data_IF_490327736566
#
_entry.id   IF_490327736566
#
_cell.length_a   1.000
_cell.length_b   1.000
_cell.length_c   1.000
_cell.angle_alpha   90.00
_cell.angle_beta   90.00
_cell.angle_gamma   90.00
#
_symmetry.space_group_name_H-M   'P 1'
#
loop_
_entity.id
_entity.type
_entity.pdbx_description
1 polymer ?
#
# COMPACT_ATOMS: atom_id res chain seq x y z
N UNK A 1 6.57 14.12 -13.43
CA UNK A 1 6.85 13.95 -12.24
C UNK A 1 7.65 14.79 -11.26
N UNK A 2 7.25 15.16 -10.46
CA UNK A 2 8.14 16.25 -9.71
C UNK A 2 8.65 16.03 -8.17
N UNK A 3 9.87 15.87 -7.85
CA UNK A 3 9.86 15.05 -6.61
C UNK A 3 9.96 16.45 -5.50
N UNK A 4 8.82 16.19 -4.47
CA UNK A 4 8.46 17.17 -3.62
C UNK A 4 9.24 16.91 -2.61
N UNK A 5 10.00 15.55 -1.96
CA UNK A 5 10.86 16.17 -1.15
C UNK A 5 11.88 14.65 -0.77
N UNK A 6 12.64 14.90 -0.29
CA UNK A 6 13.60 13.85 0.24
C UNK A 6 13.74 13.81 1.69
N UNK A 7 13.69 12.50 2.03
CA UNK A 7 13.70 12.54 4.09
C UNK A 7 14.50 11.16 3.96
N UNK A 8 15.69 11.50 4.65
CA UNK A 8 16.67 10.21 5.80
C UNK A 8 15.37 9.72 6.84
N UNK A 9 15.43 8.19 6.75
CA UNK A 9 15.05 7.19 7.28
C UNK A 9 15.84 7.00 8.68
N UNK A 10 16.95 6.83 7.87
CA UNK A 10 17.95 5.87 9.11
C UNK A 10 19.21 6.13 8.00
N UNK A 11 20.32 5.81 8.24
CA UNK A 11 21.71 5.64 7.87
C UNK A 11 21.59 4.72 6.07
N UNK A 12 20.38 4.28 6.39
CA UNK A 12 20.76 3.39 5.33
C UNK A 12 18.93 3.37 4.51
N UNK A 13 17.92 3.84 4.96
CA UNK A 13 16.81 4.35 4.25
C UNK A 13 16.88 5.46 4.00
N UNK A 14 16.30 5.78 3.02
CA UNK A 14 15.77 7.13 2.24
C UNK A 14 13.95 6.94 1.97
N UNK A 15 13.27 8.06 2.37
CA UNK A 15 11.97 8.07 1.64
C UNK A 15 11.84 9.14 0.94
N UNK A 16 11.11 9.22 -0.51
CA UNK A 16 11.16 10.22 -1.41
C UNK A 16 9.62 10.46 -1.70
N UNK A 17 9.38 11.59 -2.06
CA UNK A 17 8.13 11.50 -2.46
C UNK A 17 7.65 12.75 -3.40
N UNK A 18 7.17 11.95 -4.23
CA UNK A 18 6.66 12.38 -5.94
C UNK A 18 5.09 12.58 -6.09
N UNK A 19 5.37 13.68 -6.75
CA UNK A 19 3.62 13.88 -7.33
C UNK A 19 3.59 13.19 -8.42
N UNK A 20 2.54 12.24 -8.85
CA UNK A 20 2.36 11.68 -10.23
C UNK A 20 1.75 12.89 -11.18
N UNK A 21 0.62 12.99 -10.15
CA UNK A 21 -0.49 13.66 -11.24
C UNK A 21 -1.24 14.70 -9.63
N UNK A 22 -1.90 15.82 -10.42
CA UNK A 22 -2.95 16.22 -9.22
C UNK A 22 -3.85 14.94 -8.76
N UNK A 23 -3.64 15.33 -6.63
CA UNK A 23 -4.26 14.34 -5.94
C UNK A 23 -3.39 13.00 -5.79
N UNK A 24 -2.41 12.69 -6.87
CA UNK A 24 -1.78 11.29 -7.21
C UNK A 24 -0.98 11.53 -6.57
N UNK A 25 -0.06 10.68 -5.27
CA UNK A 25 1.17 11.13 -4.50
C UNK A 25 1.99 9.39 -4.74
N UNK A 26 3.01 9.52 -5.46
CA UNK A 26 3.97 8.24 -5.34
C UNK A 26 4.63 8.36 -3.65
N UNK A 27 5.03 7.10 -2.63
CA UNK A 27 5.99 7.46 -1.91
C UNK A 27 6.92 6.46 -1.86
N UNK A 28 8.17 6.58 -2.11
CA UNK A 28 9.11 5.66 -2.30
C UNK A 28 9.60 5.66 -1.18
N UNK A 29 10.12 4.41 -0.53
CA UNK A 29 10.32 3.58 0.37
C UNK A 29 11.89 2.94 -0.24
N UNK A 30 13.05 3.56 0.14
CA UNK A 30 14.72 2.86 -0.26
C UNK A 30 15.35 2.18 0.99
N UNK A 31 15.63 0.99 0.70
CA UNK A 31 16.42 0.27 1.73
C UNK A 31 17.46 -0.34 1.23
N UNK A 32 18.73 0.30 1.40
CA UNK A 32 19.98 0.05 0.63
C UNK A 32 20.65 -1.29 1.33
N UNK A 33 20.55 -1.42 2.18
CA UNK A 33 21.02 -2.49 3.01
C UNK A 33 20.21 -4.02 2.42
N UNK A 34 18.55 -3.69 2.32
CA UNK A 34 18.67 -5.16 2.30
C UNK A 34 18.31 -5.84 0.75
N UNK A 35 19.63 -6.29 0.57
CA UNK A 35 19.99 -7.11 -0.03
C UNK A 35 18.48 -8.31 -0.94
N UNK A 36 17.49 -9.02 -0.12
CA UNK A 36 16.57 -9.76 -0.51
C UNK A 36 15.14 -8.86 -0.92
N UNK A 37 14.50 -8.88 -1.65
CA UNK A 37 12.97 -8.83 -1.09
C UNK A 37 12.24 -10.26 -1.85
N UNK A 38 12.03 -10.52 -0.83
CA UNK A 38 10.72 -12.16 -1.05
C UNK A 38 11.82 -13.44 -1.63
N UNK A 39 11.47 -13.38 -3.26
CA UNK A 39 12.48 -14.30 -3.57
C UNK A 39 13.61 -13.89 -4.93
N UNK A 40 13.91 -12.39 -4.49
CA UNK A 40 14.57 -11.56 -5.41
C UNK A 40 15.82 -11.63 -4.34
N UNK A 41 17.24 -12.44 -4.87
CA UNK A 41 18.70 -12.13 -4.09
C UNK A 41 19.44 -11.36 -5.07
N UNK A 42 20.72 -11.13 -4.01
CA UNK A 42 21.82 -10.66 -4.09
C UNK A 42 21.37 -8.93 -4.79
N UNK A 43 20.33 -8.41 -4.16
CA UNK A 43 20.19 -7.38 -4.36
C UNK A 43 20.80 -6.76 -4.47
N UNK A 44 22.45 -6.18 -4.95
CA UNK A 44 23.62 -5.06 -4.14
C UNK A 44 23.23 -3.80 -3.95
N UNK A 45 22.57 -3.33 -4.27
CA UNK A 45 21.89 -1.54 -4.43
C UNK A 45 20.91 -1.27 -3.29
N UNK A 46 20.45 -2.76 -2.42
CA UNK A 46 19.32 -2.99 -1.85
C UNK A 46 17.99 -2.66 -2.56
N UNK A 47 16.49 -2.97 -1.89
CA UNK A 47 15.35 -2.70 -2.38
C UNK A 47 14.78 -1.56 -2.30
N UNK A 48 13.71 -1.23 -3.42
CA UNK A 48 12.97 -0.35 -2.97
C UNK A 48 11.12 -0.93 -3.71
N UNK A 49 10.33 -0.25 -2.51
CA UNK A 49 8.88 -0.17 -2.66
C UNK A 49 8.06 1.08 -2.49
N UNK A 50 7.30 0.90 -3.62
CA UNK A 50 6.45 1.96 -3.65
C UNK A 50 5.05 1.99 -3.29
N UNK A 51 4.33 2.97 -2.61
CA UNK A 51 3.37 2.90 -2.26
C UNK A 51 2.60 4.38 -2.62
N UNK A 52 1.18 4.32 -2.71
CA UNK A 52 0.45 5.44 -3.53
C UNK A 52 -0.44 5.99 -2.80
N UNK A 53 -0.77 7.43 -2.77
CA UNK A 53 -1.86 7.99 -2.24
C UNK A 53 -2.59 9.11 -3.50
N UNK A 54 -3.66 8.54 -3.25
CA UNK A 54 -4.58 9.36 -4.07
C UNK A 54 -5.58 10.02 -3.22
N UNK A 55 -5.91 11.23 -3.40
CA UNK A 55 -7.20 12.11 -2.66
C UNK A 55 -7.92 12.61 -3.69
N UNK A 56 -9.33 12.24 -3.08
CA UNK A 56 -10.34 12.44 -3.68
C UNK A 56 -11.66 13.11 -2.89
N UNK A 57 -11.61 14.49 -2.62
CA UNK A 57 -12.10 14.96 -1.67
C UNK A 57 -12.15 14.76 -0.30
N UNK A 58 -12.70 14.11 0.62
CA UNK A 58 -12.63 13.90 2.33
C UNK A 58 -11.90 12.16 2.55
N UNK A 59 -11.59 11.45 1.50
CA UNK A 59 -11.05 10.31 1.32
C UNK A 59 -10.04 10.20 0.78
N UNK A 60 -8.87 9.65 1.27
CA UNK A 60 -7.74 8.60 1.06
C UNK A 60 -7.61 7.60 0.52
N UNK A 61 -7.24 7.45 -0.63
CA UNK A 61 -7.13 5.86 -1.22
C UNK A 61 -5.72 5.87 -1.00
N UNK A 62 -5.01 4.66 -0.23
CA UNK A 62 -4.01 3.95 -0.31
C UNK A 62 -3.86 2.64 -1.18
N UNK A 63 -3.05 2.77 -2.00
CA UNK A 63 -2.47 1.89 -3.20
C UNK A 63 -1.48 1.27 -2.85
N UNK A 64 -1.39 -0.02 -2.60
CA UNK A 64 0.12 -1.37 -1.96
C UNK A 64 0.52 -0.83 -0.68
N UNK A 65 -0.20 -0.48 0.71
CA UNK A 65 0.76 0.09 1.62
C UNK A 65 2.22 -0.74 1.87
N UNK A 66 2.98 -0.09 2.58
CA UNK A 66 3.92 -0.37 3.22
C UNK A 66 4.47 -1.61 3.63
N UNK A 67 5.28 -2.50 3.62
CA UNK A 67 6.15 -3.12 5.22
C UNK A 67 6.06 -2.17 6.04
N UNK A 68 6.14 -3.10 7.16
CA UNK A 68 5.95 -3.19 8.64
C UNK A 68 6.82 -2.15 9.18
N UNK A 69 8.47 -2.29 8.21
CA UNK A 69 9.17 -1.90 8.83
C UNK A 69 9.42 -0.91 8.44
N UNK A 70 8.35 -0.32 7.39
CA UNK A 70 7.87 1.93 7.37
C UNK A 70 7.50 1.65 8.33
N UNK A 71 6.46 1.27 9.16
CA UNK A 71 5.18 2.07 9.76
C UNK A 71 5.21 3.50 10.23
N UNK A 72 6.21 3.42 11.39
CA UNK A 72 6.27 4.40 11.87
C UNK A 72 6.46 6.40 10.89
N UNK A 73 7.26 6.35 9.58
CA UNK A 73 6.95 7.41 8.50
C UNK A 73 5.85 7.19 8.23
N UNK A 74 5.46 6.07 7.16
CA UNK A 74 3.95 5.95 6.87
C UNK A 74 2.78 6.80 7.46
N UNK A 75 2.63 6.29 9.08
CA UNK A 75 2.06 6.87 9.68
C UNK A 75 2.04 8.57 9.84
N UNK A 76 2.80 8.60 10.40
CA UNK A 76 3.61 10.11 10.08
C UNK A 76 2.71 11.09 8.68
N UNK A 77 3.14 10.64 7.13
CA UNK A 77 2.41 10.41 6.29
C UNK A 77 1.19 10.86 6.59
N UNK A 78 0.83 9.55 6.68
CA UNK A 78 -1.40 9.33 6.13
C UNK A 78 -1.43 10.57 6.95
N UNK A 79 -1.19 10.92 8.49
CA UNK A 79 -1.69 11.66 9.74
C UNK A 79 -1.76 13.00 9.05
N UNK A 80 -0.09 13.50 8.27
CA UNK A 80 -0.46 15.00 7.64
C UNK A 80 -1.32 14.60 6.80
N UNK A 81 -0.99 14.40 5.62
CA UNK A 81 -2.31 14.32 4.95
C UNK A 81 -3.76 14.31 5.40
N UNK A 82 -3.96 13.47 6.14
CA UNK A 82 -5.62 13.45 6.75
C UNK A 82 -5.93 15.12 7.54
N UNK A 83 -4.65 15.47 8.42
CA UNK A 83 -4.81 16.78 9.16
C UNK A 83 -4.88 18.21 8.55
N UNK A 84 -3.68 18.37 7.00
CA UNK A 84 -3.98 19.14 6.03
C UNK A 84 -5.04 19.16 5.44
N UNK A 85 -5.73 18.01 4.87
CA UNK A 85 -7.07 17.88 4.00
C UNK A 85 -8.55 17.71 4.43
N UNK A 86 -8.20 17.64 5.72
CA UNK A 86 -9.52 17.08 6.63
C UNK A 86 -10.21 16.09 6.20
N UNK A 87 -9.42 14.48 5.91
CA UNK A 87 -9.71 14.08 5.60
C UNK A 87 -10.75 12.89 6.57
N UNK A 88 -11.49 12.06 6.17
CA UNK A 88 -12.26 11.23 7.10
C UNK A 88 -12.76 9.48 6.93
N UNK A 89 -12.05 9.04 5.59
CA UNK A 89 -11.89 7.89 5.13
C UNK A 89 -10.75 7.34 4.74
N UNK A 90 -10.35 6.45 4.86
CA UNK A 90 -9.85 5.56 4.41
C UNK A 90 -9.97 4.56 3.64
N UNK A 91 -9.56 4.29 2.28
CA UNK A 91 -9.57 3.40 1.31
C UNK A 91 -8.28 2.40 1.27
N UNK A 92 -8.09 1.58 1.58
CA UNK A 92 -6.80 0.20 1.06
C UNK A 92 -6.84 -0.23 -0.27
N UNK A 93 -6.25 -0.27 -1.11
CA UNK A 93 -6.59 -1.20 -2.54
C UNK A 93 -4.91 -2.15 -2.36
N UNK A 94 -5.25 -3.29 -2.08
CA UNK A 94 -3.84 -3.95 -1.98
C UNK A 94 -4.02 -5.10 -2.74
N UNK A 95 -3.01 -5.46 -3.50
CA UNK A 95 -2.86 -6.28 -4.36
C UNK A 95 -1.63 -7.62 -4.22
N UNK A 96 -1.02 -7.29 -3.41
CA UNK A 96 -0.13 -7.99 -2.58
C UNK A 96 -0.33 -8.02 -1.07
N UNK A 97 -0.30 -9.46 -0.36
CA UNK A 97 -0.80 -9.84 0.85
C UNK A 97 -0.12 -10.71 1.49
N UNK A 98 0.64 -9.78 2.58
CA UNK A 98 1.90 -10.81 3.55
C UNK A 98 1.48 -10.32 5.14
N UNK A 99 2.15 -10.98 5.96
CA UNK A 99 2.16 -10.84 7.33
C UNK A 99 2.49 -9.45 7.07
N UNK A 100 3.42 -8.58 6.85
CA UNK A 100 4.13 -7.51 7.38
C UNK A 100 3.25 -6.33 6.44
N UNK A 101 2.44 -6.59 5.51
CA UNK A 101 1.30 -5.62 5.23
C UNK A 101 0.39 -5.81 5.97
N UNK A 102 -0.08 -6.69 6.44
CA UNK A 102 -1.65 -6.83 7.30
C UNK A 102 -1.22 -6.02 8.47
N UNK A 103 0.27 -5.90 9.14
CA UNK A 103 0.51 -5.57 10.38
C UNK A 103 0.07 -3.51 10.09
N UNK A 104 0.96 -3.63 8.88
CA UNK A 104 0.21 -1.83 8.30
C UNK A 104 -1.00 -1.65 8.71
N UNK A 105 -1.82 -2.49 7.55
CA UNK A 105 -2.72 -2.49 7.27
C UNK A 105 -4.10 -2.46 8.92
N UNK A 106 -3.68 -3.18 9.60
CA UNK A 106 -4.07 -3.25 11.27
C UNK A 106 -3.76 -1.95 12.08
N UNK A 107 -2.37 -1.47 11.68
CA UNK A 107 -1.99 -0.28 12.31
C UNK A 107 -2.71 0.79 12.00
N UNK A 108 -2.81 0.91 10.99
CA UNK A 108 -4.06 2.20 10.00
C UNK A 108 -5.19 1.93 10.31
N UNK A 109 -5.66 1.01 10.83
CA UNK A 109 -7.25 0.42 10.87
C UNK A 109 -7.46 1.28 12.52
N UNK A 110 -6.07 0.88 13.54
CA UNK A 110 -6.50 1.43 14.42
C UNK A 110 -6.67 2.92 15.11
N UNK A 111 -5.83 3.97 13.94
CA UNK A 111 -5.75 5.19 13.98
C UNK A 111 -6.99 5.84 13.35
N UNK A 112 -7.41 5.08 12.23
CA UNK A 112 -8.70 5.78 11.69
C UNK A 112 -9.94 4.92 11.41
N UNK A 113 -11.00 5.10 12.07
CA UNK A 113 -12.17 4.42 12.20
C UNK A 113 -12.71 4.08 11.28
N UNK A 114 -12.98 4.56 9.84
CA UNK A 114 -13.63 4.71 8.40
C UNK A 114 -12.77 3.96 7.64
N UNK A 115 -12.30 2.74 7.34
CA UNK A 115 -11.27 2.14 6.40
C UNK A 115 -12.06 1.18 5.93
N UNK A 116 -12.00 1.10 4.70
CA UNK A 116 -12.49 -0.05 3.48
C UNK A 116 -10.72 -0.45 3.46
N UNK A 117 -11.46 -1.72 3.02
CA UNK A 117 -10.14 -2.85 2.02
C UNK A 117 -10.85 -3.46 1.49
N UNK A 118 -10.15 -2.50 -0.32
CA UNK A 118 -10.32 -3.54 -1.88
C UNK A 118 -9.25 -4.48 -2.16
N UNK A 119 -9.78 -5.76 -2.46
CA UNK A 119 -8.61 -6.70 -3.27
C UNK A 119 -9.56 -7.91 -3.77
N UNK A 120 -8.58 -8.80 -4.72
CA UNK A 120 -9.40 -9.25 -4.87
C UNK A 120 -9.75 -10.85 -4.78
N UNK A 121 -10.14 -11.41 -4.93
CA UNK A 121 -10.94 -12.98 -3.97
C UNK A 121 -10.05 -13.61 -3.57
N UNK A 122 -9.06 -14.01 -4.08
CA UNK A 122 -7.70 -14.71 -3.28
C UNK A 122 -7.21 -13.77 -1.90
N UNK A 123 -6.98 -12.59 -2.47
CA UNK A 123 -6.23 -11.44 -1.44
C UNK A 123 -7.23 -11.46 -0.04
N UNK A 124 -8.62 -11.63 -0.80
CA UNK A 124 -9.55 -11.69 0.76
C UNK A 124 -8.95 -12.53 1.46
N UNK A 125 -9.20 -13.82 0.95
CA UNK A 125 -9.03 -15.25 1.89
C UNK A 125 -7.67 -15.35 2.62
N UNK A 126 -6.64 -14.56 1.78
CA UNK A 126 -5.14 -14.35 2.84
C UNK A 126 -5.43 -13.20 3.66
N UNK A 127 -6.15 -12.28 3.21
CA UNK A 127 -6.55 -11.27 4.59
C UNK A 127 -7.52 -11.50 5.90
N UNK A 128 -8.07 -12.28 5.54
CA UNK A 128 -8.75 -12.69 6.62
C UNK A 128 -7.98 -14.26 7.65
N UNK A 129 -7.39 -14.83 6.97
CA UNK A 129 -6.00 -15.74 7.75
C UNK A 129 -5.57 -14.80 8.05
N UNK A 130 -4.50 -13.81 7.39
CA UNK A 130 -3.72 -13.53 8.35
C UNK A 130 -4.07 -12.69 9.90
N UNK A 131 -5.51 -12.08 9.34
CA UNK A 131 -6.14 -11.03 9.96
C UNK A 131 -6.05 -11.49 11.20
N UNK A 132 -6.43 -12.74 11.76
CA UNK A 132 -6.61 -13.26 13.00
C UNK A 132 -5.31 -14.39 13.61
N UNK A 133 -4.45 -14.12 12.69
CA UNK A 133 -2.80 -14.96 13.38
C UNK A 133 -2.41 -14.12 14.52
N UNK A 134 -2.58 -14.33 15.36
CA UNK A 134 -1.74 -14.27 16.86
C UNK A 134 0.01 -14.23 16.17
N UNK A 135 0.51 -12.94 17.27
CA UNK A 135 2.02 -13.24 17.39
C UNK A 135 2.32 -13.45 18.39
N UNK A 136 3.05 -14.63 18.17
CA UNK A 136 3.24 -15.52 19.80
C UNK A 136 4.39 -14.99 20.92
N UNK A 137 5.04 -13.20 19.96
CA UNK A 137 5.66 -12.70 20.58
C UNK A 137 5.10 -11.51 21.66
N UNK A 138 3.72 -11.35 21.68
CA UNK A 138 2.74 -10.56 21.38
C UNK A 138 2.49 -11.35 23.28
N UNK A 139 2.63 -10.57 24.48
CA UNK A 139 1.91 -10.55 25.70
C UNK A 139 0.35 -10.78 25.68
N UNK A 140 0.05 -9.27 25.48
CA UNK A 140 -1.82 -9.25 24.93
C UNK A 140 -1.79 -8.63 23.63
N UNK A 141 -3.16 -9.70 23.37
CA UNK A 141 -3.80 -9.91 22.00
C UNK A 141 -4.90 -8.59 22.45
N UNK A 142 -4.60 -7.80 21.67
CA UNK A 142 -5.88 -7.03 21.27
C UNK A 142 -6.51 -7.30 20.01
N UNK A 143 -7.66 -7.80 20.03
CA UNK A 143 -8.58 -8.40 19.14
C UNK A 143 -8.81 -6.34 18.20
N UNK A 144 -8.65 -7.04 16.85
CA UNK A 144 -8.41 -5.66 16.15
C UNK A 144 -9.98 -6.21 15.08
N UNK A 145 -11.02 -5.33 15.02
CA UNK A 145 -11.86 -5.86 14.09
C UNK A 145 -11.53 -5.86 12.77
N UNK A 146 -11.80 -6.75 12.35
CA UNK A 146 -11.55 -6.76 10.59
C UNK A 146 -12.37 -5.74 9.85
N UNK A 147 -12.09 -4.79 9.35
CA UNK A 147 -12.16 -3.41 8.61
C UNK A 147 -13.49 -4.14 7.48
N UNK A 148 -14.35 -3.38 6.82
CA UNK A 148 -15.13 -3.87 5.78
C UNK A 148 -14.29 -4.36 4.36
N UNK A 149 -14.38 -5.16 3.66
CA UNK A 149 -13.56 -5.86 2.49
C UNK A 149 -14.30 -5.52 1.22
N UNK A 150 -14.20 -5.05 0.12
CA UNK A 150 -14.68 -5.10 -0.90
C UNK A 150 -13.79 -6.05 -1.67
N UNK A 151 -15.00 -6.98 -2.33
CA UNK A 151 -14.22 -7.93 -3.12
C UNK A 151 -14.37 -8.17 -4.74
N UNK A 152 -13.06 -7.79 -5.41
CA UNK A 152 -12.86 -7.37 -7.01
C UNK A 152 -12.89 -8.85 -7.60
N UNK A 153 -13.68 -9.09 -7.85
CA UNK A 153 -13.95 -10.98 -8.70
C UNK A 153 -13.53 -10.57 -10.10
N UNK A 154 -13.78 -9.88 -11.08
CA UNK A 154 -13.39 -9.58 -12.27
C UNK A 154 -12.93 -8.51 -12.63
N UNK A 155 -13.32 -7.28 -12.53
CA UNK A 155 -12.44 -5.82 -12.44
C UNK A 155 -13.91 -5.27 -11.55
N UNK A 156 -13.52 -4.00 -11.46
CA UNK A 156 -14.08 -2.75 -10.85
C UNK A 156 -13.48 -1.52 -11.17
N UNK A 157 -14.41 -1.01 -11.89
CA UNK A 157 -14.27 0.54 -12.12
C UNK A 157 -14.63 1.32 -10.73
N UNK A 158 -13.93 2.14 -10.10
CA UNK A 158 -13.72 3.17 -9.05
C UNK A 158 -13.98 4.98 -10.11
N UNK A 159 -14.69 5.33 -10.16
CA UNK A 159 -15.17 6.48 -10.53
C UNK A 159 -14.79 7.51 -9.59
N UNK A 160 -14.00 8.52 -9.22
CA UNK A 160 -13.85 9.29 -8.75
C UNK A 160 -13.67 10.70 -9.61
N UNK A 161 -14.08 11.47 -8.55
CA UNK A 161 -14.33 13.33 -9.35
C UNK A 161 -13.26 13.38 -10.68
N UNK A 162 -11.86 13.38 -10.51
CA UNK A 162 -10.82 13.82 -11.65
C UNK A 162 -9.75 12.45 -11.84
N UNK A 163 -10.51 11.22 -11.21
CA UNK A 163 -9.73 10.05 -11.43
C UNK A 163 -10.29 8.63 -11.59
N UNK A 164 -9.97 8.15 -12.85
CA UNK A 164 -11.27 6.68 -13.13
C UNK A 164 -10.39 5.68 -12.83
N UNK A 165 -10.58 4.54 -11.78
CA UNK A 165 -9.72 3.42 -11.40
C UNK A 165 -10.07 2.73 -12.01
N UNK A 166 -9.25 1.38 -12.89
CA UNK A 166 -9.92 0.03 -13.17
C UNK A 166 -9.28 -0.91 -12.27
N UNK A 167 -9.91 -1.76 -11.16
CA UNK A 167 -8.49 -2.55 -10.66
C UNK A 167 -9.02 -3.80 -12.01
N UNK A 168 -7.92 -4.44 -11.67
CA UNK A 168 -7.96 -5.92 -12.61
C UNK A 168 -7.76 -7.10 -11.72
N UNK A 169 -8.20 -7.97 -11.50
CA UNK A 169 -7.05 -8.93 -10.70
C UNK A 169 -6.14 -10.01 -11.57
N UNK A 170 -5.10 -9.98 -11.27
CA UNK A 170 -4.37 -11.37 -11.91
C UNK A 170 -3.77 -12.02 -11.16
N UNK A 171 -4.48 -13.21 -10.77
CA UNK A 171 -3.84 -14.06 -9.69
C UNK A 171 -2.76 -14.98 -10.83
N UNK A 172 -2.17 -15.06 -9.72
CA UNK A 172 0.04 -15.44 -10.30
C UNK A 172 0.00 -16.80 -9.41
N UNK A 173 0.25 -17.69 -9.57
CA UNK A 173 1.17 -18.95 -9.02
C UNK A 173 2.01 -17.95 -7.87
N UNK A 174 2.49 -17.33 -7.99
CA UNK A 174 3.61 -16.45 -7.31
C UNK A 174 2.47 -15.34 -5.67
N UNK A 175 2.05 -14.56 -6.52
CA UNK A 175 0.76 -13.94 -5.82
C UNK A 175 -0.56 -14.04 -6.04
N UNK A 176 -1.15 -14.53 -5.20
CA UNK A 176 -2.66 -15.14 -5.42
C UNK A 176 -3.59 -13.91 -5.38
N UNK A 177 -3.08 -13.32 -4.70
CA UNK A 177 -4.09 -11.97 -4.67
C UNK A 177 -3.96 -11.04 -5.25
N UNK A 178 -2.56 -11.12 -6.54
CA UNK A 178 -2.57 -10.03 -7.11
C UNK A 178 -3.68 -9.29 -7.99
N UNK A 179 -3.29 -7.54 -7.87
CA UNK A 179 -4.48 -6.92 -8.53
C UNK A 179 -4.08 -5.70 -8.80
N UNK A 180 -3.53 -5.81 -10.52
CA UNK A 180 -3.35 -4.01 -10.96
C UNK A 180 -4.06 -3.05 -11.30
N UNK A 181 -3.92 -2.00 -11.06
CA UNK A 181 -4.86 -0.44 -10.89
C UNK A 181 -4.16 0.21 -12.54
N UNK A 182 -5.51 0.52 -13.54
CA UNK A 182 -5.16 1.60 -14.46
C UNK A 182 -5.88 2.34 -13.69
N UNK A 183 -4.98 3.66 -14.18
CA UNK A 183 -5.85 4.97 -14.05
C UNK A 183 -5.81 5.52 -15.30
N UNK A 184 -7.00 5.33 -15.85
CA UNK A 184 -7.76 5.84 -16.78
C UNK A 184 -7.26 6.99 -17.97
N UNK A 185 -7.84 8.04 -16.91
CA UNK A 185 -7.65 9.86 -17.28
C UNK A 185 -6.09 10.02 -17.43
N UNK A 186 -5.56 9.23 -16.77
CA UNK A 186 -3.71 10.00 -17.26
C UNK A 186 -2.89 8.50 -17.45
N UNK A 187 -3.26 7.51 -17.94
CA UNK A 187 -2.76 6.44 -18.68
C UNK A 187 -1.66 5.88 -17.78
N UNK A 188 -2.12 5.96 -16.30
CA UNK A 188 -0.95 5.62 -15.59
C UNK A 188 -1.16 3.82 -15.15
N UNK A 189 -0.61 2.68 -15.05
CA UNK A 189 -0.47 1.60 -14.83
C UNK A 189 0.14 1.22 -13.44
N UNK A 190 -0.14 1.36 -12.23
CA UNK A 190 -0.09 0.42 -11.42
C UNK A 190 0.00 -1.46 -11.43
N UNK A 191 1.31 -1.60 -11.74
CA UNK A 191 1.49 -2.79 -11.98
C UNK A 191 1.89 -3.98 -10.89
N UNK A 192 2.11 -3.14 -9.94
CA UNK A 192 2.13 -3.59 -8.56
C UNK A 192 3.80 -4.86 -8.75
N UNK A 193 3.48 -6.55 -8.53
CA UNK A 193 4.78 -7.40 -8.66
C UNK A 193 4.67 -7.40 -9.77
N UNK A 194 3.95 -6.87 -10.94
CA UNK A 194 4.19 -7.51 -12.29
C UNK A 194 4.73 -6.33 -13.14
N UNK A 195 5.97 -6.46 -13.99
CA UNK A 195 6.82 -5.74 -14.10
C UNK A 195 8.25 -5.08 -13.44
N UNK A 196 7.96 -5.49 -11.90
CA UNK A 196 8.73 -4.90 -10.77
C UNK A 196 10.08 -5.61 -10.85
N UNK A 197 11.45 -4.89 -10.95
CA UNK A 197 12.42 -5.14 -10.12
C UNK A 197 12.94 -4.96 -8.98
N UNK A 198 12.46 -4.12 -8.02
CA UNK A 198 12.40 -3.61 -6.68
C UNK A 198 13.90 -3.40 -6.17
N UNK A 199 14.71 -2.34 -7.10
CA UNK A 199 16.36 -2.35 -6.95
C UNK A 199 15.89 -0.54 -5.88
N UNK A 200 16.91 -0.93 -5.37
CA UNK A 200 17.20 0.87 -4.93
C UNK A 200 18.47 1.14 -5.53
N UNK A 201 17.96 2.23 -6.23
CA UNK A 201 18.55 3.23 -6.83
C UNK A 201 19.19 4.44 -6.60
#
# INVERSE_FOLDING_TARGET
MSEISISLLSENQTLSKFEIAENFTCIRFLDHNKERFELEFNLEKGTSFNTFLIRNNEELFIIHPPEKQYLNSFNEIISNFFNQYKLNKINVISGHINPQIIETIKNVSKQFQDLTITCSNPGFKLISELWNQRNPNLKEFVEIQLPKINIVKKELNLELDNISLELIPIPTARWPGGLIIYERNQEILLSEKIFSAHIAS
#
